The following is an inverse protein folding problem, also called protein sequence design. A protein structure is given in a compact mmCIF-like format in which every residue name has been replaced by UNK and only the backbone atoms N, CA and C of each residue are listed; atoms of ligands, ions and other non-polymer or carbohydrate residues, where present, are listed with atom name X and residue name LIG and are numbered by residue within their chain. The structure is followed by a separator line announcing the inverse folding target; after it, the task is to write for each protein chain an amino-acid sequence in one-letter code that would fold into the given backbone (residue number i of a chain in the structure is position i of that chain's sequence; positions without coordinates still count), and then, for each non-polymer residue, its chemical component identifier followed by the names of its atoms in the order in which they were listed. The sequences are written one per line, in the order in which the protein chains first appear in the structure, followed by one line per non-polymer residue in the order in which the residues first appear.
data_IF_943308689576
#
_entry.id   IF_943308689576
#
_cell.length_a   1.000
_cell.length_b   1.000
_cell.length_c   1.000
_cell.angle_alpha   90.00
_cell.angle_beta   90.00
_cell.angle_gamma   90.00
#
_symmetry.space_group_name_H-M   'P 1'
#
loop_
_entity.id
_entity.type
_entity.pdbx_description
1 polymer ?
#
# COMPACT_ATOMS: atom_id res chain seq x y z
N UNK A 1 -11.21 3.40 -8.37
CA UNK A 1 -9.87 3.72 -8.07
C UNK A 1 -10.18 5.29 -7.20
N UNK A 2 -10.18 4.86 -5.92
CA UNK A 2 -9.84 6.11 -5.39
C UNK A 2 -8.31 6.33 -5.11
N UNK A 3 -7.92 7.57 -5.54
CA UNK A 3 -6.24 7.77 -5.13
C UNK A 3 -6.56 9.01 -3.78
N UNK A 4 -6.07 8.69 -2.95
CA UNK A 4 -6.44 9.74 -1.58
C UNK A 4 -4.77 10.76 -1.95
N UNK A 5 -3.92 10.68 -2.21
CA UNK A 5 -3.20 11.29 -3.42
C UNK A 5 -1.83 10.74 -2.27
N UNK A 6 -1.71 9.75 -1.14
CA UNK A 6 -0.68 9.26 -0.52
C UNK A 6 -0.89 8.11 -0.56
N UNK A 7 0.31 7.37 -0.98
CA UNK A 7 0.50 5.92 -0.90
C UNK A 7 0.46 5.22 0.59
N UNK A 8 0.63 5.85 1.51
CA UNK A 8 0.07 4.95 3.12
C UNK A 8 -1.13 5.39 3.43
N UNK A 9 -1.89 6.23 2.96
CA UNK A 9 -3.28 6.57 2.94
C UNK A 9 -4.03 5.42 2.36
N UNK A 10 -3.99 4.99 0.93
CA UNK A 10 -4.11 3.87 0.24
C UNK A 10 -3.85 2.61 0.49
N UNK A 11 -2.76 2.07 1.30
CA UNK A 11 -2.19 0.99 1.82
C UNK A 11 -3.09 0.59 3.31
N UNK A 12 -3.43 1.72 4.10
CA UNK A 12 -4.17 1.67 4.86
C UNK A 12 -5.62 1.22 5.18
N UNK A 13 -6.22 1.67 3.69
CA UNK A 13 -7.19 1.17 3.40
C UNK A 13 -7.71 -0.08 2.92
N UNK A 14 -6.46 -0.13 2.67
CA UNK A 14 -5.97 -2.37 1.87
C UNK A 14 -6.31 -2.69 3.37
N UNK A 15 -5.45 -2.75 4.27
CA UNK A 15 -5.40 -3.04 5.64
C UNK A 15 -6.21 -3.14 6.87
N UNK A 16 -7.39 -1.82 6.51
CA UNK A 16 -8.70 -2.12 7.15
C UNK A 16 -9.92 -2.99 5.96
N UNK A 17 -9.09 -3.19 5.05
CA UNK A 17 -10.56 -4.04 3.88
C UNK A 17 -11.38 -3.23 3.32
N UNK A 18 -11.12 -1.99 3.41
CA UNK A 18 -12.04 -0.90 2.92
C UNK A 18 -11.42 -0.58 1.38
N UNK A 19 -10.22 -1.44 0.86
CA UNK A 19 -10.32 -1.54 -0.92
C UNK A 19 -8.88 -2.75 -0.61
N UNK A 20 -9.73 -3.32 -1.77
CA UNK A 20 -9.11 -4.89 -2.23
C UNK A 20 -7.52 -4.79 -2.80
N UNK A 21 -7.48 -3.87 -3.20
CA UNK A 21 -5.73 -3.68 -4.03
C UNK A 21 -5.15 -1.86 -3.78
N UNK A 22 -4.05 -1.65 -3.92
CA UNK A 22 -3.32 -0.15 -3.93
C UNK A 22 -2.54 -0.79 -4.97
N UNK A 23 -2.13 0.16 -6.06
CA UNK A 23 -1.15 -0.05 -7.51
C UNK A 23 -0.52 1.32 -7.52
N UNK A 24 0.41 2.00 -7.16
CA UNK A 24 1.74 3.24 -7.22
C UNK A 24 2.26 2.85 -7.91
N UNK A 25 2.83 3.49 -8.48
CA UNK A 25 4.24 4.01 -9.73
C UNK A 25 4.88 5.11 -9.17
N UNK A 26 5.99 4.64 -9.18
CA UNK A 26 7.19 6.09 -9.22
C UNK A 26 7.24 6.79 -7.94
N UNK A 27 6.57 6.03 -7.14
CA UNK A 27 6.85 6.36 -5.64
C UNK A 27 8.19 6.26 -4.26
N UNK A 28 8.59 6.73 -3.83
CA UNK A 28 10.19 6.41 -3.25
C UNK A 28 9.36 6.02 -2.24
N UNK A 29 11.00 4.69 -1.10
CA UNK A 29 10.44 3.92 -0.22
C UNK A 29 9.84 4.31 0.49
N UNK A 30 9.86 5.84 1.06
CA UNK A 30 9.71 6.38 2.06
C UNK A 30 8.22 6.53 1.96
N UNK A 31 7.35 6.97 0.85
CA UNK A 31 5.90 7.13 0.68
C UNK A 31 5.33 5.65 1.26
N UNK A 32 5.82 4.28 0.73
CA UNK A 32 5.19 3.42 1.33
C UNK A 32 5.55 2.64 2.30
N UNK A 33 6.97 3.01 2.89
CA UNK A 33 7.34 1.81 3.96
C UNK A 33 6.46 1.71 5.32
N UNK A 34 6.04 3.37 5.67
CA UNK A 34 4.85 3.14 6.58
C UNK A 34 3.47 2.10 6.52
N UNK A 35 3.21 2.22 5.00
CA UNK A 35 2.09 1.40 4.62
C UNK A 35 2.06 0.03 4.47
N UNK A 36 3.51 -0.28 4.45
CA UNK A 36 4.19 -1.73 3.99
C UNK A 36 4.03 -2.44 5.26
N UNK A 37 4.32 -1.93 6.28
CA UNK A 37 4.29 -2.21 7.94
C UNK A 37 2.76 -2.69 8.23
N UNK A 38 2.06 -1.52 8.00
CA UNK A 38 0.97 -1.69 8.19
C UNK A 38 0.28 -2.94 7.55
N UNK A 39 0.37 -2.60 6.37
CA UNK A 39 -0.58 -4.10 5.64
C UNK A 39 -0.19 -5.43 6.24
N UNK A 40 1.61 -5.30 6.28
CA UNK A 40 1.96 -6.79 7.06
C UNK A 40 1.14 -7.08 8.25
N UNK A 41 1.23 -6.11 8.90
CA UNK A 41 0.36 -6.59 10.52
C UNK A 41 -0.54 -6.37 10.05
N UNK A 42 -1.71 -6.50 8.95
CA UNK A 42 -2.87 -6.59 9.00
C UNK A 42 -3.20 -7.85 8.04
N UNK A 43 -1.96 -8.96 8.40
CA UNK A 43 -2.18 -10.28 7.20
C UNK A 43 -2.05 -10.11 5.98
N UNK A 44 -2.06 -8.67 5.07
CA UNK A 44 -2.00 -8.79 3.81
C UNK A 44 -0.32 -8.47 3.04
N UNK A 45 -0.57 -8.68 1.84
CA UNK A 45 0.68 -8.83 1.12
C UNK A 45 1.00 -7.65 0.07
N UNK A 46 2.43 -7.29 0.29
CA UNK A 46 2.85 -6.03 -0.28
C UNK A 46 3.87 -6.57 -1.49
N UNK A 47 3.45 -6.66 -2.86
CA UNK A 47 4.85 -6.82 -3.82
C UNK A 47 5.04 -5.86 -4.61
N UNK A 48 6.54 -6.21 -5.13
CA UNK A 48 7.16 -5.06 -5.80
C UNK A 48 6.05 -5.30 -7.32
N UNK A 49 5.92 -4.42 -8.01
CA UNK A 49 5.31 -4.33 -9.02
C UNK A 49 6.62 -5.16 -9.93
N UNK A 50 7.70 -5.45 -9.60
CA UNK A 50 8.79 -5.93 -10.45
C UNK A 50 8.69 -7.73 -10.35
N UNK A 51 7.79 -8.19 -9.29
CA UNK A 51 7.81 -9.30 -8.69
C UNK A 51 8.62 -10.03 -7.97
N UNK A 52 9.72 -9.14 -7.13
CA UNK A 52 10.66 -9.14 -6.06
C UNK A 52 10.15 -10.41 -4.62
#
# INVERSE_FOLDING_TARGET
MRALGSAALNMSMVAMGAADANFEYGIHVWDFAAGDLIVREAGGVVIDPAGG
#
